data_IF_408997177154
#
_entry.id   IF_408997177154
#
_cell.length_a   1.000
_cell.length_b   1.000
_cell.length_c   1.000
_cell.angle_alpha   90.00
_cell.angle_beta   90.00
_cell.angle_gamma   90.00
#
_symmetry.space_group_name_H-M   'P 1'
#
loop_
_entity.id
_entity.type
_entity.pdbx_description
1 polymer ?
#
# COMPACT_ATOMS: atom_id res chain seq x y z
N UNK A 1 -10.38 5.44 2.71
CA UNK A 1 -8.61 4.51 2.75
C UNK A 1 -7.88 5.44 3.28
N UNK A 2 -7.47 4.79 4.55
CA UNK A 2 -6.78 6.20 5.25
C UNK A 2 -4.99 6.07 4.36
N UNK A 3 -4.09 7.06 4.53
CA UNK A 3 -2.81 7.55 3.73
C UNK A 3 -1.94 6.41 4.56
N UNK A 4 -2.31 5.96 5.87
CA UNK A 4 -1.27 4.79 6.64
C UNK A 4 -1.29 3.38 5.64
N UNK A 5 -2.66 2.86 5.17
CA UNK A 5 -2.72 1.84 4.79
C UNK A 5 -2.43 1.94 3.20
N UNK A 6 -2.40 3.32 2.57
CA UNK A 6 -1.62 3.03 1.45
C UNK A 6 -0.44 3.27 1.12
N UNK A 7 0.55 3.77 2.45
CA UNK A 7 1.67 4.03 2.60
C UNK A 7 2.25 2.82 2.53
N UNK A 8 1.36 1.37 3.24
CA UNK A 8 2.20 0.04 3.60
C UNK A 8 1.65 -1.03 2.60
N UNK A 9 0.29 -0.57 1.85
CA UNK A 9 0.72 -1.07 0.32
C UNK A 9 1.36 -0.62 -0.37
N UNK A 10 1.72 0.24 -0.58
CA UNK A 10 3.13 0.67 -1.74
C UNK A 10 3.95 0.37 -1.29
N UNK A 11 4.61 0.18 -0.05
CA UNK A 11 5.41 -0.92 0.52
C UNK A 11 5.80 -2.00 -0.05
N UNK A 12 4.82 -2.48 -0.23
CA UNK A 12 4.58 -3.71 -0.15
C UNK A 12 4.51 -4.55 -1.57
N UNK A 13 3.64 -3.63 -2.36
CA UNK A 13 3.56 -4.13 -3.62
C UNK A 13 4.45 -3.26 -4.55
N UNK A 14 5.12 -2.20 -4.17
CA UNK A 14 5.66 -1.20 -5.08
C UNK A 14 7.43 -1.57 -4.85
N UNK A 15 7.73 -1.38 -3.85
CA UNK A 15 8.91 -1.52 -3.63
C UNK A 15 9.38 -3.53 -3.30
N UNK A 16 8.61 -4.02 -2.73
CA UNK A 16 8.74 -5.35 -2.73
C UNK A 16 8.96 -5.79 -1.18
N UNK A 17 8.47 -5.21 -0.61
CA UNK A 17 9.49 -5.23 0.96
C UNK A 17 8.40 -6.44 1.45
N UNK A 18 9.01 -7.59 1.74
CA UNK A 18 7.81 -8.45 2.45
C UNK A 18 7.68 -7.68 4.12
N UNK A 19 6.30 -8.62 4.98
CA UNK A 19 5.69 -8.11 5.86
C UNK A 19 6.40 -7.63 6.80
N UNK A 20 7.60 -8.56 6.95
CA UNK A 20 8.26 -8.53 8.39
C UNK A 20 9.09 -7.37 8.41
N UNK A 21 9.52 -7.22 7.07
CA UNK A 21 11.02 -5.91 6.76
C UNK A 21 9.75 -4.69 7.38
N UNK A 22 8.28 -4.37 6.79
CA UNK A 22 7.27 -3.64 6.97
C UNK A 22 6.96 -3.20 8.25
N UNK A 23 7.32 -4.67 9.51
CA UNK A 23 6.81 -3.77 10.32
C UNK A 23 7.72 -4.08 11.47
N UNK A 24 9.34 -4.74 11.28
CA UNK A 24 10.22 -4.19 11.28
C UNK A 24 10.54 -2.52 11.48
N UNK A 25 10.36 -1.89 10.52
CA UNK A 25 10.71 -0.49 9.83
C UNK A 25 8.98 0.17 10.61
N UNK A 26 8.43 0.22 10.98
CA UNK A 26 7.37 0.54 11.40
C UNK A 26 6.94 0.18 13.03
N UNK A 27 7.79 -0.58 13.63
CA UNK A 27 7.69 -0.83 14.96
C UNK A 27 6.33 -1.53 14.95
N UNK A 28 6.25 -2.22 14.28
CA UNK A 28 4.41 -3.14 14.57
C UNK A 28 4.76 -4.35 14.42
N UNK A 29 3.77 -4.93 15.09
CA UNK A 29 3.49 -6.60 14.95
C UNK A 29 2.89 -6.90 13.71
N UNK A 30 3.41 -7.96 13.37
CA UNK A 30 3.59 -8.48 11.73
C UNK A 30 1.87 -8.66 10.97
N UNK A 31 1.22 -9.26 11.96
CA UNK A 31 -0.14 -9.44 11.78
C UNK A 31 -1.26 -8.08 11.85
N UNK A 32 -0.99 -6.72 12.19
CA UNK A 32 -1.51 -5.84 12.18
C UNK A 32 -1.23 -5.12 10.76
N UNK A 33 0.37 -5.06 9.85
CA UNK A 33 0.70 -5.40 8.90
C UNK A 33 0.02 -5.75 7.95
N UNK A 34 -0.35 -6.83 7.92
CA UNK A 34 -1.25 -7.71 7.34
C UNK A 34 -2.45 -7.49 7.07
N UNK A 35 -2.68 -7.67 8.28
CA UNK A 35 -4.11 -6.66 8.63
C UNK A 35 -4.69 -5.55 8.15
N UNK A 36 -3.79 -4.38 7.97
CA UNK A 36 -3.86 -3.27 7.32
C UNK A 36 -3.63 -3.11 5.71
N UNK A 37 -2.89 -4.06 5.26
CA UNK A 37 -2.70 -4.66 3.76
C UNK A 37 -4.21 -5.25 3.35
N UNK A 38 -4.67 -6.32 4.31
CA UNK A 38 -5.92 -6.97 3.70
C UNK A 38 -6.93 -5.93 3.59
N UNK A 39 -7.35 -4.84 4.70
CA UNK A 39 -8.31 -3.87 4.48
C UNK A 39 -8.49 -2.67 3.29
N UNK A 40 -6.82 -2.84 3.17
CA UNK A 40 -6.85 -1.93 1.84
C UNK A 40 -7.48 -2.49 0.45
N UNK A 41 -6.90 -3.27 0.80
CA UNK A 41 -7.36 -4.46 -0.50
C UNK A 41 -8.54 -4.77 -0.52
N UNK A 42 -9.76 -5.13 0.17
CA UNK A 42 -10.82 -5.22 0.55
C UNK A 42 -11.54 -3.74 -0.21
N UNK A 43 -11.13 -2.89 0.36
CA UNK A 43 -11.67 -1.34 -0.19
C UNK A 43 -10.87 -1.16 -1.53
N UNK A 44 -10.33 -1.51 -1.87
CA UNK A 44 -10.13 -1.10 -3.64
C UNK A 44 -10.76 -2.43 -4.39
N UNK A 45 -11.17 -3.68 -3.91
CA UNK A 45 -12.23 -4.24 -4.48
C UNK A 45 -13.74 -3.43 -4.97
N UNK A 46 -13.98 -3.05 -3.73
CA UNK A 46 -15.03 -2.21 -3.65
C UNK A 46 -15.44 -0.76 -4.51
N UNK A 47 -14.48 -0.59 -5.13
CA UNK A 47 -14.15 0.82 -6.07
C UNK A 47 -14.33 0.35 -7.27
N UNK A 48 -14.82 1.46 -8.27
CA UNK A 48 -15.26 0.89 -9.61
C UNK A 48 -13.69 0.99 -10.36
N UNK A 49 -13.85 0.68 -11.70
CA UNK A 49 -13.00 0.27 -12.51
C UNK A 49 -11.92 2.07 -13.07
N UNK A 50 -12.69 2.98 -12.62
CA UNK A 50 -12.14 3.89 -12.83
C UNK A 50 -11.31 4.68 -11.67
N UNK A 51 -12.13 4.43 -10.55
CA UNK A 51 -11.26 4.29 -9.09
C UNK A 51 -9.68 3.60 -8.96
N UNK A 52 -9.93 2.29 -9.49
CA UNK A 52 -8.80 1.54 -9.80
C UNK A 52 -7.67 2.35 -10.65
N UNK A 53 -8.17 2.94 -11.69
CA UNK A 53 -7.29 3.79 -12.29
C UNK A 53 -6.74 4.64 -12.01
N UNK A 54 -7.36 5.44 -11.54
CA UNK A 54 -6.79 6.52 -10.26
C UNK A 54 -5.64 6.82 -9.10
N UNK A 55 -6.31 5.28 -8.58
CA UNK A 55 -5.32 4.66 -7.68
C UNK A 55 -4.29 4.34 -8.50
N UNK A 56 -3.63 3.62 -8.98
CA UNK A 56 -2.84 3.32 -9.83
C UNK A 56 -1.70 4.44 -10.39
N UNK A 57 -2.78 5.37 -11.29
CA UNK A 57 -1.54 6.40 -11.71
C UNK A 57 -1.40 7.49 -10.58
N UNK A 58 -1.78 7.63 -9.26
CA UNK A 58 -1.07 8.30 -8.37
C UNK A 58 0.16 7.35 -7.39
N UNK A 59 0.16 5.78 -7.42
CA UNK A 59 1.58 5.39 -6.86
C UNK A 59 2.00 5.39 -8.07
N UNK A 60 2.09 5.54 -9.21
CA UNK A 60 3.04 5.42 -10.11
C UNK A 60 3.74 6.64 -10.31
N UNK A 61 3.13 7.72 -9.86
CA UNK A 61 3.72 8.91 -9.89
C UNK A 61 4.15 9.02 -8.94
N UNK A 62 3.96 8.78 -7.48
CA UNK A 62 4.58 8.99 -6.47
C UNK A 62 6.08 7.81 -6.55
N UNK A 63 5.63 6.68 -7.27
CA UNK A 63 7.48 5.96 -7.08
C UNK A 63 7.87 6.54 -8.70
N UNK A 64 7.97 7.29 -9.13
CA UNK A 64 8.90 8.10 -10.24
C UNK A 64 9.50 9.21 -9.51
N UNK A 65 8.54 10.29 -8.72
CA UNK A 65 8.67 11.19 -7.98
C UNK A 65 10.18 10.42 -7.47
N UNK A 66 10.20 9.18 -6.70
CA UNK A 66 10.86 8.66 -5.42
C UNK A 66 12.15 8.40 -6.18
N UNK A 67 12.19 7.95 -7.71
CA UNK A 67 13.32 7.92 -8.36
C UNK A 67 14.62 9.03 -8.88
N UNK A 68 13.40 10.23 -8.77
CA UNK A 68 14.04 11.21 -9.54
C UNK A 68 14.86 11.88 -8.19
#
# INVERSE_FOLDING_TARGET
>A
MSLFNLFIVFLHFIEEMPYEEIAVMLDMKIQTVRGQVFKAMEKLRKLDSKDYFLFFLILYLHGVSVFK
#
